data_IF_687672865000
#
_entry.id   IF_687672865000
#
_cell.length_a   1.000
_cell.length_b   1.000
_cell.length_c   1.000
_cell.angle_alpha   90.00
_cell.angle_beta   90.00
_cell.angle_gamma   90.00
#
_symmetry.space_group_name_H-M   'P 1'
#
loop_
_entity.id
_entity.type
_entity.pdbx_description
1 polymer ?
#
# COMPACT_ATOMS: atom_id res chain seq x y z
N UNK A 1 -12.37 4.41 -3.87
CA UNK A 1 -11.49 5.65 -2.91
C UNK A 1 -10.05 4.86 -2.64
N UNK A 2 -9.01 5.42 -2.91
CA UNK A 2 -7.62 5.26 -2.41
C UNK A 2 -6.93 5.78 -1.42
N UNK A 3 -6.31 4.66 -0.59
CA UNK A 3 -6.03 4.90 0.66
C UNK A 3 -4.27 4.75 0.51
N UNK A 4 -3.76 5.75 0.78
CA UNK A 4 -2.56 5.94 0.85
C UNK A 4 -1.78 6.32 2.58
N UNK A 5 -0.83 4.62 2.94
CA UNK A 5 -0.45 4.78 4.26
C UNK A 5 0.81 4.80 4.14
N UNK A 6 1.53 5.71 4.74
CA UNK A 6 2.84 5.49 4.75
C UNK A 6 3.64 5.00 6.02
N UNK A 7 4.03 4.22 5.82
CA UNK A 7 4.75 2.86 7.10
C UNK A 7 5.86 4.01 7.38
N UNK A 8 5.88 3.98 8.75
CA UNK A 8 7.55 4.39 9.67
C UNK A 8 7.97 3.23 10.48
N UNK A 9 9.23 3.12 9.62
CA UNK A 9 10.18 1.87 10.61
C UNK A 9 10.10 0.48 9.50
N UNK A 10 9.56 0.19 8.48
CA UNK A 10 9.76 -0.74 7.66
C UNK A 10 10.43 -0.61 6.26
N UNK A 11 10.84 -1.48 5.41
CA UNK A 11 11.63 -1.93 4.39
C UNK A 11 10.48 -1.30 3.09
N UNK A 12 9.47 -0.95 3.35
CA UNK A 12 8.41 -0.35 2.55
C UNK A 12 8.21 0.75 2.32
N UNK A 13 8.59 0.86 1.27
CA UNK A 13 8.20 2.89 1.09
C UNK A 13 7.33 3.30 1.10
N UNK A 14 6.39 3.08 0.39
CA UNK A 14 4.82 2.94 -0.08
C UNK A 14 3.60 1.92 0.21
N UNK A 15 2.55 2.49 0.42
CA UNK A 15 1.78 1.31 -0.21
C UNK A 15 0.64 1.74 -0.79
N UNK A 16 -0.11 0.93 -1.72
CA UNK A 16 -0.97 1.31 -2.90
C UNK A 16 -2.11 0.74 -2.81
N UNK A 17 -3.16 1.07 -2.05
CA UNK A 17 -4.31 0.03 -2.13
C UNK A 17 -5.64 0.17 -2.56
N UNK A 18 -5.95 -0.26 -3.81
CA UNK A 18 -7.63 0.01 -4.03
C UNK A 18 -8.68 -0.55 -3.58
N UNK A 19 -9.42 -0.06 -3.58
CA UNK A 19 -10.95 -1.06 -2.75
C UNK A 19 -12.06 -0.47 -4.53
N UNK A 20 -12.44 -1.82 -4.28
CA UNK A 20 -13.76 -2.32 -4.90
C UNK A 20 -14.88 -0.78 -4.18
N UNK A 21 -16.00 -0.74 -5.22
CA UNK A 21 -16.91 -0.17 -4.92
C UNK A 21 -18.04 -0.86 -4.01
N UNK A 22 -17.52 -2.20 -3.75
CA UNK A 22 -18.43 -3.24 -2.53
C UNK A 22 -17.32 -3.36 -1.63
N UNK A 23 -16.37 -2.05 -1.25
CA UNK A 23 -15.09 -2.19 -0.30
C UNK A 23 -14.96 -3.52 -0.35
N UNK A 24 -14.62 -4.43 -1.26
CA UNK A 24 -13.66 -5.30 -1.39
C UNK A 24 -12.36 -4.72 -1.70
N UNK A 25 -10.80 -5.37 -1.23
CA UNK A 25 -9.50 -5.66 -1.79
C UNK A 25 -9.56 -5.65 -3.22
N UNK A 26 -9.60 -4.26 -4.29
CA UNK A 26 -9.03 -5.02 -5.35
C UNK A 26 -7.79 -5.16 -5.94
N UNK A 27 -6.39 -4.30 -5.33
CA UNK A 27 -5.22 -4.48 -5.62
C UNK A 27 -4.62 -3.71 -4.06
N UNK A 28 -3.58 -4.68 -4.22
CA UNK A 28 -2.27 -4.02 -3.07
C UNK A 28 -1.13 -4.18 -3.68
N UNK A 29 -0.49 -2.84 -4.10
CA UNK A 29 0.86 -2.81 -4.32
C UNK A 29 1.85 -2.03 -3.47
N UNK A 30 3.04 -2.80 -2.91
CA UNK A 30 3.96 -2.32 -1.77
C UNK A 30 4.92 -2.17 -2.36
N UNK A 31 5.57 -0.62 -2.19
CA UNK A 31 6.44 -0.27 -2.76
C UNK A 31 7.50 -0.90 -1.67
N UNK A 32 8.46 -1.92 -1.78
CA UNK A 32 10.04 -2.16 -1.22
C UNK A 32 10.72 -0.61 -1.36
N UNK A 33 11.60 -0.59 -0.31
CA UNK A 33 12.48 0.57 -0.25
C UNK A 33 13.39 0.34 0.54
N UNK A 34 13.99 -0.70 1.36
CA UNK A 34 15.67 -1.37 1.92
C UNK A 34 16.15 -2.12 0.75
N UNK A 35 17.16 -1.58 0.45
CA UNK A 35 18.14 -2.87 0.21
C UNK A 35 18.98 -2.89 1.38
N UNK A 36 18.88 -3.49 1.95
CA UNK A 36 19.18 -4.35 3.85
C UNK A 36 18.81 -3.99 4.49
#
# INVERSE_FOLDING_TARGET
MTYNYRTKGVCSKEMHIELNDDHTIKSVEVIGGCNG
#
